data_IF_272707024921
#
_entry.id   IF_272707024921
#
_cell.length_a   1.000
_cell.length_b   1.000
_cell.length_c   1.000
_cell.angle_alpha   90.00
_cell.angle_beta   90.00
_cell.angle_gamma   90.00
#
_symmetry.space_group_name_H-M   'P 1'
#
loop_
_entity.id
_entity.type
_entity.pdbx_description
1 polymer ?
#
# COMPACT_ATOMS: atom_id res chain seq x y z
N UNK A 1 5.78 9.97 9.23
CA UNK A 1 6.73 9.17 8.85
C UNK A 1 5.89 7.69 9.11
N UNK A 2 5.91 6.80 7.79
CA UNK A 2 5.05 5.95 8.30
C UNK A 2 6.71 4.67 7.85
N UNK A 3 6.18 3.71 8.51
CA UNK A 3 7.38 2.89 8.01
C UNK A 3 7.35 1.07 8.36
N UNK A 4 8.37 0.22 7.84
CA UNK A 4 7.50 -0.92 7.87
C UNK A 4 7.77 -1.26 9.55
N UNK A 5 7.50 -2.25 10.01
CA UNK A 5 7.72 -2.54 11.20
C UNK A 5 6.92 -3.64 11.22
N UNK A 6 7.71 -4.32 12.47
CA UNK A 6 7.38 -5.80 12.93
C UNK A 6 7.20 -5.93 14.16
N UNK A 7 5.59 -5.45 15.26
CA UNK A 7 6.17 -5.45 16.38
C UNK A 7 5.99 -6.17 16.92
N UNK A 8 6.22 -7.48 16.80
CA UNK A 8 6.54 -8.53 17.60
C UNK A 8 7.86 -9.61 17.71
N UNK A 9 8.10 -9.09 16.18
CA UNK A 9 10.25 -9.68 16.30
C UNK A 9 10.88 -9.02 15.32
N UNK A 10 12.37 -9.29 15.75
CA UNK A 10 12.95 -8.29 14.63
C UNK A 10 13.04 -8.66 13.53
N UNK A 11 12.31 -10.22 13.04
CA UNK A 11 12.40 -11.00 11.55
C UNK A 11 11.56 -10.21 10.81
N UNK A 12 11.68 -10.83 9.18
CA UNK A 12 10.59 -9.84 8.37
C UNK A 12 9.20 -11.22 8.62
N UNK A 13 8.16 -10.19 8.78
CA UNK A 13 7.05 -11.15 8.71
C UNK A 13 5.79 -10.11 9.52
N UNK A 14 4.41 -10.63 9.64
CA UNK A 14 3.35 -9.48 10.26
C UNK A 14 3.82 -8.22 10.02
N UNK A 15 4.23 -7.63 9.31
CA UNK A 15 4.51 -5.88 8.83
C UNK A 15 3.10 -5.43 8.96
N UNK A 16 3.52 -4.01 9.64
CA UNK A 16 2.51 -3.34 10.20
C UNK A 16 3.34 -1.88 9.29
N UNK A 17 2.60 -0.65 8.94
CA UNK A 17 3.07 -0.06 8.98
C UNK A 17 3.28 1.24 10.65
N UNK A 18 4.37 1.11 10.93
CA UNK A 18 4.79 1.83 11.88
C UNK A 18 4.60 3.47 11.99
N UNK A 19 4.49 4.40 12.39
CA UNK A 19 3.73 5.33 12.49
C UNK A 19 4.83 6.66 13.93
N UNK A 20 5.59 7.52 13.33
CA UNK A 20 5.88 8.36 13.89
C UNK A 20 6.41 9.55 13.55
N UNK A 21 5.79 10.87 14.53
CA UNK A 21 5.78 12.15 14.13
C UNK A 21 6.63 12.56 14.79
N UNK A 22 7.49 14.34 14.22
CA UNK A 22 8.56 15.07 14.53
C UNK A 22 8.32 16.03 14.26
N UNK A 23 8.81 17.26 15.23
CA UNK A 23 8.45 18.64 14.51
C UNK A 23 9.90 19.58 13.95
N UNK A 24 11.23 18.69 14.07
CA UNK A 24 12.35 18.79 13.43
C UNK A 24 13.10 18.02 12.65
N UNK A 25 12.57 16.88 12.38
CA UNK A 25 12.86 15.35 12.11
C UNK A 25 14.10 15.04 12.41
N UNK A 26 14.52 15.38 13.91
CA UNK A 26 15.50 14.76 14.77
C UNK A 26 15.16 13.98 15.73
N UNK A 27 13.92 14.55 16.49
CA UNK A 27 13.54 13.92 17.34
C UNK A 27 12.37 13.37 17.49
N UNK A 28 12.11 12.31 17.27
CA UNK A 28 11.12 11.26 16.70
C UNK A 28 9.72 11.08 17.88
N UNK A 29 8.47 10.99 18.09
CA UNK A 29 7.64 10.44 18.60
C UNK A 29 6.84 9.23 18.24
N UNK A 30 6.95 8.00 18.51
CA UNK A 30 6.02 7.14 18.22
C UNK A 30 4.52 7.38 18.33
N UNK A 31 3.69 6.73 17.22
CA UNK A 31 1.89 7.02 17.31
C UNK A 31 1.98 5.89 17.22
N UNK A 32 0.53 5.03 17.53
CA UNK A 32 -0.05 3.86 17.15
C UNK A 32 -0.04 3.41 15.61
N UNK A 33 0.66 2.30 15.16
CA UNK A 33 0.59 1.81 14.13
C UNK A 33 -0.48 2.34 12.72
N UNK A 34 -0.38 2.72 12.13
CA UNK A 34 -1.15 3.07 10.79
C UNK A 34 -1.85 2.29 10.17
N UNK A 35 -1.17 1.09 9.78
CA UNK A 35 -1.92 -0.31 9.39
C UNK A 35 -1.17 -1.23 10.16
N UNK A 36 -2.19 -2.15 10.24
CA UNK A 36 -1.80 -3.62 10.85
C UNK A 36 -2.44 -4.70 9.97
N UNK A 37 -2.20 -5.71 10.21
CA UNK A 37 -2.99 -6.50 9.29
C UNK A 37 -3.99 -7.41 9.90
N UNK A 38 -4.82 -7.21 9.00
CA UNK A 38 -5.83 -7.91 9.60
C UNK A 38 -6.29 -9.62 8.93
N UNK A 39 -7.08 -10.07 10.03
CA UNK A 39 -7.91 -11.56 9.16
C UNK A 39 -8.92 -11.57 8.63
N UNK A 40 -9.09 -10.22 8.28
CA UNK A 40 -10.43 -10.17 7.00
C UNK A 40 -9.83 -9.15 5.83
N UNK A 41 -10.19 -8.86 4.64
CA UNK A 41 -10.24 -9.97 3.78
C UNK A 41 -8.80 -10.34 3.11
N UNK A 42 -7.73 -9.38 3.16
CA UNK A 42 -6.63 -9.50 2.23
C UNK A 42 -5.19 -9.27 2.51
N UNK A 43 -4.83 -8.82 4.23
CA UNK A 43 -3.45 -8.38 4.10
C UNK A 43 -3.26 -9.13 5.55
N UNK A 44 -3.64 -10.41 5.98
CA UNK A 44 -3.41 -11.29 6.67
C UNK A 44 -1.77 -11.77 7.00
N UNK A 45 -1.38 -11.71 6.07
CA UNK A 45 0.40 -12.06 5.59
C UNK A 45 0.94 -10.88 5.78
N UNK A 46 0.44 -9.37 6.16
CA UNK A 46 0.95 -8.27 5.87
C UNK A 46 0.81 -6.88 5.33
N UNK A 47 0.34 -5.61 6.02
CA UNK A 47 0.77 -4.48 5.04
C UNK A 47 2.43 -3.89 4.21
N UNK A 48 2.22 -4.46 3.49
CA UNK A 48 3.64 -3.98 2.78
C UNK A 48 3.89 -2.75 2.10
N UNK A 49 4.79 -2.47 1.90
CA UNK A 49 5.14 -0.77 1.22
C UNK A 49 4.34 -0.40 0.32
N UNK A 50 4.23 0.79 -0.12
CA UNK A 50 3.09 2.01 -1.61
C UNK A 50 3.37 3.30 -0.82
N UNK A 51 2.97 4.06 -0.99
CA UNK A 51 2.62 5.52 -0.89
C UNK A 51 1.19 6.11 -0.29
N UNK A 52 1.27 7.48 0.02
CA UNK A 52 0.93 7.83 0.88
C UNK A 52 0.42 9.14 -0.29
N UNK A 53 -0.80 9.62 -0.33
CA UNK A 53 -1.02 10.63 -1.53
C UNK A 53 -2.15 11.35 -0.79
N UNK A 54 -1.99 12.76 -0.97
CA UNK A 54 -3.37 13.27 -0.67
C UNK A 54 -4.76 13.19 -1.98
N UNK A 55 -6.01 12.47 -1.29
CA UNK A 55 -7.07 13.26 -2.38
C UNK A 55 -8.14 13.87 -2.29
N UNK A 56 -7.67 15.02 -2.77
CA UNK A 56 -8.41 16.39 -2.66
C UNK A 56 -8.36 16.35 -0.87
N UNK A 57 -8.20 16.40 -0.37
CA UNK A 57 -7.68 16.79 1.29
C UNK A 57 -7.87 15.70 2.31
N UNK A 58 -8.23 14.32 1.97
CA UNK A 58 -8.32 13.00 2.41
C UNK A 58 -7.17 12.35 2.53
N UNK A 59 -6.21 11.98 3.17
CA UNK A 59 -5.02 11.40 3.39
C UNK A 59 -5.29 9.82 2.71
N UNK A 60 -4.96 9.05 2.22
CA UNK A 60 -4.95 7.94 1.37
C UNK A 60 -3.74 7.46 1.27
N UNK A 61 -3.87 5.95 2.12
CA UNK A 61 -2.84 5.16 1.31
C UNK A 61 -3.10 4.49 0.30
N UNK A 62 -1.96 4.32 -0.64
CA UNK A 62 -2.21 2.39 -1.36
C UNK A 62 -1.28 1.96 -0.81
N UNK A 63 -1.55 0.73 -0.85
CA UNK A 63 -0.46 -0.15 -0.26
C UNK A 63 -0.05 -1.55 -0.86
N UNK A 64 0.68 -2.24 -0.36
CA UNK A 64 0.68 -3.92 -0.94
C UNK A 64 -0.07 -4.86 0.34
N UNK A 65 -1.20 -5.21 0.01
CA UNK A 65 -1.97 -6.10 0.86
C UNK A 65 -1.41 -7.50 0.35
N UNK A 66 -0.63 -8.47 1.32
CA UNK A 66 -0.57 -10.09 1.16
C UNK A 66 -1.26 -11.00 1.91
N UNK A 67 -1.86 -11.52 1.49
CA UNK A 67 -2.86 -13.11 1.57
C UNK A 67 -2.62 -14.59 0.83
N UNK A 68 -1.86 -15.08 1.70
CA UNK A 68 -1.22 -16.62 1.17
C UNK A 68 -0.58 -16.36 0.48
N UNK A 69 0.35 -15.31 0.26
CA UNK A 69 1.71 -15.16 -0.33
C UNK A 69 1.42 -13.99 -1.69
N UNK A 70 -0.11 -14.06 -2.02
CA UNK A 70 -0.52 -13.34 -3.20
C UNK A 70 -0.15 -11.72 -2.76
N UNK A 71 -0.12 -10.81 -3.32
CA UNK A 71 0.00 -9.75 -3.40
C UNK A 71 -1.59 -8.57 -4.29
N UNK A 72 -1.21 -7.70 -3.73
CA UNK A 72 -2.39 -7.01 -4.12
C UNK A 72 -2.30 -5.37 -3.85
N UNK A 73 -2.75 -4.34 -4.75
CA UNK A 73 -2.31 -3.30 -4.12
C UNK A 73 -4.20 -2.85 -3.19
N UNK A 74 -3.94 -2.36 -2.26
CA UNK A 74 -5.00 -2.01 -1.37
C UNK A 74 -4.87 -0.52 -1.01
N UNK A 75 -6.10 0.15 -0.60
CA UNK A 75 -6.40 1.41 0.40
C UNK A 75 -6.95 1.29 1.30
N UNK A 76 -6.29 2.39 1.96
CA UNK A 76 -6.98 2.40 3.57
C UNK A 76 -7.43 4.75 3.26
N UNK A 77 -8.00 5.16 3.83
CA UNK A 77 -8.33 6.60 4.12
C UNK A 77 -7.76 6.91 5.71
N UNK A 78 -7.55 8.00 5.32
CA UNK A 78 -7.24 8.53 6.97
C UNK A 78 -7.82 9.70 7.42
N UNK A 79 -7.97 9.90 8.69
CA UNK A 79 -8.70 11.47 9.20
C UNK A 79 -7.76 12.35 9.26
N UNK A 80 -7.80 13.70 9.47
CA UNK A 80 -6.95 14.90 9.19
C UNK A 80 -5.52 14.77 10.27
N UNK A 81 -5.79 14.42 11.30
CA UNK A 81 -4.82 13.60 12.39
C UNK A 81 -3.91 12.88 11.98
N UNK A 82 -3.81 11.87 10.83
CA UNK A 82 -3.35 10.70 10.43
C UNK A 82 -2.92 9.69 11.80
N UNK A 83 -4.09 9.68 12.38
CA UNK A 83 -3.89 8.61 13.33
C UNK A 83 -4.82 7.46 13.10
N UNK A 84 -6.22 7.65 12.71
CA UNK A 84 -7.19 6.57 12.44
C UNK A 84 -7.11 6.17 10.84
N UNK A 85 -7.00 5.01 10.22
CA UNK A 85 -6.51 4.59 9.05
C UNK A 85 -8.32 3.66 8.96
N UNK A 86 -8.79 4.11 8.26
CA UNK A 86 -10.35 3.00 7.21
C UNK A 86 -9.03 1.99 5.80
N UNK A 87 -9.50 1.05 6.54
CA UNK A 87 -9.18 0.19 5.06
C UNK A 87 -10.69 -0.01 4.07
N UNK A 88 -10.12 0.33 2.70
CA UNK A 88 -11.46 -0.09 1.82
C UNK A 88 -12.07 -2.01 1.82
N UNK A 89 -13.52 -1.58 1.81
CA UNK A 89 -14.10 -3.24 2.15
C UNK A 89 -13.65 -3.76 0.77
N UNK A 90 -13.82 -2.89 -0.07
CA UNK A 90 -13.50 -3.78 -1.51
C UNK A 90 -11.87 -4.21 -2.16
N UNK A 91 -10.91 -3.82 -0.95
CA UNK A 91 -9.55 -4.38 -0.92
C UNK A 91 -9.51 -5.73 -1.54
N UNK A 92 -8.27 -6.30 -2.01
CA UNK A 92 -7.69 -5.56 -2.79
C UNK A 92 -8.05 -4.81 -4.29
N UNK A 93 -7.93 -3.81 -3.97
CA UNK A 93 -8.59 -3.14 -5.42
C UNK A 93 -7.90 -3.44 -6.96
N UNK A 94 -6.79 -3.82 -6.84
CA UNK A 94 -5.93 -4.17 -7.97
C UNK A 94 -5.04 -5.85 -7.53
N UNK A 95 -5.12 -6.31 -8.32
CA UNK A 95 -4.06 -7.49 -8.34
C UNK A 95 -3.22 -7.66 -9.57
N UNK A 96 -1.83 -8.71 -10.12
CA UNK A 96 -1.54 -9.07 -10.73
C UNK A 96 -2.28 -9.39 -12.02
N UNK A 97 -2.25 -8.57 -13.37
CA UNK A 97 -3.12 -9.59 -14.52
C UNK A 97 -3.11 -10.98 -14.33
N UNK A 98 -4.16 -11.66 -15.16
CA UNK A 98 -4.22 -12.91 -15.24
C UNK A 98 -3.98 -13.42 -16.49
N UNK A 99 -2.62 -13.21 -17.20
CA UNK A 99 -1.88 -13.52 -17.97
C UNK A 99 -1.28 -14.27 -18.09
N UNK A 100 -0.93 -14.90 -18.84
CA UNK A 100 0.56 -15.97 -18.60
C UNK A 100 1.75 -15.42 -18.84
N UNK A 101 2.28 -16.17 -17.72
CA UNK A 101 3.69 -15.41 -17.23
C UNK A 101 3.93 -14.64 -15.84
N UNK A 102 2.75 -13.63 -15.81
CA UNK A 102 2.60 -13.05 -14.44
C UNK A 102 2.27 -13.66 -13.14
N UNK A 103 3.29 -13.26 -12.43
CA UNK A 103 3.56 -13.62 -10.64
C UNK A 103 2.66 -13.01 -9.69
N UNK A 104 1.67 -14.19 -9.20
CA UNK A 104 0.71 -13.12 -8.02
C UNK A 104 1.44 -13.18 -6.93
N UNK A 105 2.77 -13.60 -6.72
CA UNK A 105 3.48 -13.08 -5.50
C UNK A 105 4.42 -11.83 -6.24
N UNK A 106 4.61 -11.41 -6.91
CA UNK A 106 5.25 -10.20 -7.04
C UNK A 106 4.48 -9.18 -7.79
N UNK A 107 3.76 -8.73 -7.24
CA UNK A 107 3.16 -7.49 -7.44
C UNK A 107 2.84 -6.70 -6.44
N UNK A 108 3.65 -5.73 -6.71
CA UNK A 108 3.54 -4.82 -5.05
C UNK A 108 4.73 -3.25 -5.41
N UNK A 109 4.18 -3.22 -4.38
CA UNK A 109 5.00 -0.86 -3.74
C UNK A 109 4.07 -0.03 -4.40
N UNK A 110 2.87 -0.07 -5.19
CA UNK A 110 2.14 0.61 -5.65
C UNK A 110 3.05 2.25 -5.32
N UNK A 111 3.15 3.15 -6.38
CA UNK A 111 3.58 4.12 -6.29
C UNK A 111 2.85 5.12 -6.81
N UNK A 112 1.98 6.23 -6.60
CA UNK A 112 1.30 7.16 -7.24
C UNK A 112 1.31 8.77 -7.26
N UNK A 113 1.14 9.72 -8.50
CA UNK A 113 1.34 10.66 -8.32
C UNK A 113 0.13 11.43 -9.56
N UNK A 114 0.00 12.68 -9.45
CA UNK A 114 -1.45 13.32 -10.32
C UNK A 114 -0.75 14.35 -11.34
N UNK A 115 -0.81 14.25 -12.22
CA UNK A 115 -0.64 15.28 -13.58
C UNK A 115 -1.93 15.89 -14.11
N UNK A 116 -2.35 16.91 -13.31
CA UNK A 116 -3.32 17.75 -13.78
C UNK A 116 -4.88 16.81 -13.48
N UNK A 117 -5.57 16.31 -14.01
CA UNK A 117 -6.99 16.01 -13.47
C UNK A 117 -6.72 13.98 -13.98
N UNK A 118 -5.45 13.84 -13.74
CA UNK A 118 -5.32 12.22 -14.35
C UNK A 118 -4.11 11.65 -13.10
N UNK A 119 -4.28 10.43 -12.39
CA UNK A 119 -4.07 9.67 -11.60
C UNK A 119 -3.17 8.59 -12.51
N UNK A 120 -1.75 8.42 -12.10
CA UNK A 120 -0.86 7.38 -12.54
C UNK A 120 -0.53 6.65 -11.57
N UNK A 121 -0.08 5.36 -11.76
CA UNK A 121 0.57 4.59 -10.81
C UNK A 121 1.56 3.76 -11.26
N UNK A 122 2.71 3.37 -11.03
CA UNK A 122 3.29 2.55 -10.71
C UNK A 122 3.41 1.19 -10.29
N UNK A 123 3.37 0.51 -10.38
CA UNK A 123 3.40 -1.01 -9.71
C UNK A 123 4.45 -2.33 -9.98
N UNK A 124 5.75 -2.75 -9.08
CA UNK A 124 6.83 -3.70 -9.29
C UNK A 124 6.11 -4.83 -9.50
N UNK A 125 6.61 -5.66 -10.44
CA UNK A 125 6.16 -6.97 -11.22
C UNK A 125 6.78 -8.35 -11.92
N UNK A 126 6.32 -9.23 -11.65
CA UNK A 126 7.62 -9.86 -12.31
C UNK A 126 6.57 -10.94 -13.61
N UNK A 127 7.15 -10.73 -14.69
CA UNK A 127 6.84 -11.93 -16.20
C UNK A 127 7.68 -12.39 -16.16
N UNK A 128 7.46 -14.15 -16.46
CA UNK A 128 8.55 -15.22 -16.85
C UNK A 128 10.01 -14.71 -16.03
N UNK A 129 9.85 -14.63 -15.21
CA UNK A 129 11.66 -14.16 -14.09
C UNK A 129 11.99 -12.78 -14.10
N UNK A 130 11.13 -12.35 -14.88
CA UNK A 130 11.92 -10.73 -15.07
C UNK A 130 11.13 -10.03 -14.76
N UNK A 131 11.90 -8.52 -13.94
CA UNK A 131 11.40 -8.12 -13.16
C UNK A 131 10.62 -6.80 -14.20
N UNK A 132 9.46 -6.62 -14.17
CA UNK A 132 8.96 -5.17 -14.78
C UNK A 132 8.20 -4.21 -14.02
N UNK A 133 7.45 -3.13 -14.40
CA UNK A 133 6.62 -2.42 -14.46
C UNK A 133 5.45 -2.19 -14.79
N UNK A 134 4.88 -1.94 -14.53
CA UNK A 134 3.21 -1.32 -14.75
C UNK A 134 2.72 -0.29 -14.86
N UNK A 135 2.38 0.23 -15.69
CA UNK A 135 2.00 1.83 -15.76
C UNK A 135 0.10 1.57 -15.53
N UNK A 136 -0.44 2.32 -15.10
CA UNK A 136 -1.88 2.84 -15.18
C UNK A 136 -2.39 3.76 -14.76
N UNK A 137 -3.43 4.32 -15.51
CA UNK A 137 -4.02 5.26 -15.21
C UNK A 137 -5.34 5.83 -14.78
N UNK A 138 -5.60 6.65 -14.30
CA UNK A 138 -7.11 6.87 -13.40
C UNK A 138 -7.91 8.04 -13.33
N UNK A 139 -8.44 8.47 -13.57
CA UNK A 139 -9.63 9.60 -13.72
C UNK A 139 -10.28 10.06 -11.70
N UNK A 140 -10.43 8.40 -11.11
CA UNK A 140 -10.78 8.58 -9.93
C UNK A 140 -10.34 7.81 -8.89
N UNK A 141 -9.46 7.52 -9.23
CA UNK A 141 -8.49 5.76 -8.23
C UNK A 141 -8.85 5.16 -7.68
N UNK A 142 -10.19 4.67 -8.94
CA UNK A 142 -10.78 2.86 -8.39
C UNK A 142 -10.94 2.61 -9.92
N UNK A 143 -10.90 2.87 -10.99
CA UNK A 143 -11.18 2.05 -12.22
C UNK A 143 -9.43 2.41 -13.01
N UNK A 144 -8.83 1.73 -13.12
CA UNK A 144 -7.37 1.85 -13.79
C UNK A 144 -7.21 0.95 -14.92
N UNK A 145 -6.56 1.58 -15.99
CA UNK A 145 -6.12 1.17 -17.30
C UNK A 145 -5.15 1.24 -17.87
#
# INVERSE_FOLDING_TARGET
>A
MFYQHNPNNPFWGDIHWGHAVSDDLVHWKDLPPGLSPDALPVDDGGCWSGCAIDNNGVPTFFYTGVKNGIQGTCVATGDADLIHWQKDAANPIEVAPELPGYYQKDYRDPYLWREGDTWYQVIGTAVHNRGEVLLYRSSNLKNWE
#
